data_IF_750516017607
#
_entry.id   IF_750516017607
#
_cell.length_a   1.000
_cell.length_b   1.000
_cell.length_c   1.000
_cell.angle_alpha   90.00
_cell.angle_beta   90.00
_cell.angle_gamma   90.00
#
_symmetry.space_group_name_H-M   'P 1'
#
loop_
_entity.id
_entity.type
_entity.pdbx_description
1 polymer ?
#
# COMPACT_ATOMS: atom_id res chain seq x y z
N UNK A 1 5.95 -25.35 -4.59
CA UNK A 1 6.17 -24.30 -4.55
C UNK A 1 6.44 -22.97 -5.37
N UNK A 2 6.12 -21.59 -5.39
CA UNK A 2 6.55 -21.03 -6.91
C UNK A 2 6.82 -20.17 -6.34
N UNK A 3 7.60 -19.45 -8.02
CA UNK A 3 8.32 -17.92 -7.64
C UNK A 3 7.01 -17.07 -8.10
N UNK A 4 7.53 -15.82 -7.09
CA UNK A 4 6.90 -14.39 -7.56
C UNK A 4 7.57 -14.06 -8.64
N UNK A 5 6.17 -13.29 -9.37
CA UNK A 5 7.21 -12.55 -10.95
C UNK A 5 8.08 -11.45 -10.49
N UNK A 6 8.82 -10.91 -10.90
CA UNK A 6 9.04 -9.47 -10.95
C UNK A 6 8.58 -8.20 -10.97
N UNK A 7 7.73 -8.06 -11.77
CA UNK A 7 7.08 -7.39 -11.79
C UNK A 7 5.77 -7.38 -10.93
N UNK A 8 5.34 -8.52 -10.40
CA UNK A 8 4.42 -8.47 -9.19
C UNK A 8 5.40 -7.94 -7.81
N UNK A 9 6.32 -8.27 -7.94
CA UNK A 9 7.29 -7.88 -6.58
C UNK A 9 7.26 -5.66 -6.91
N UNK A 10 7.54 -5.62 -8.33
CA UNK A 10 7.21 -4.33 -8.10
C UNK A 10 6.00 -3.30 -7.95
N UNK A 11 5.03 -4.38 -8.45
CA UNK A 11 3.58 -3.63 -8.58
C UNK A 11 3.59 -3.27 -6.91
N UNK A 12 3.55 -4.98 -6.19
CA UNK A 12 2.96 -4.37 -5.13
C UNK A 12 4.12 -3.67 -4.31
N UNK A 13 5.29 -3.31 -4.33
CA UNK A 13 6.35 -1.90 -3.88
C UNK A 13 6.08 -1.00 -4.31
N UNK A 14 4.93 -0.36 -5.41
CA UNK A 14 5.03 0.52 -6.13
C UNK A 14 3.18 0.93 -5.36
N UNK A 15 2.22 -0.07 -5.18
CA UNK A 15 1.63 -0.16 -3.81
C UNK A 15 1.41 0.44 -2.93
N UNK A 16 2.78 -0.30 -2.39
CA UNK A 16 3.19 0.32 -0.96
C UNK A 16 3.58 1.80 -0.81
N UNK A 17 4.10 2.33 -1.89
CA UNK A 17 4.44 3.58 -1.77
C UNK A 17 3.41 4.66 -2.25
N UNK A 18 2.74 4.06 -2.54
CA UNK A 18 1.43 5.04 -2.78
C UNK A 18 0.52 4.88 -1.73
N UNK A 19 0.52 3.78 -0.59
CA UNK A 19 -0.27 3.82 -0.02
C UNK A 19 0.31 4.28 1.07
N UNK A 20 1.47 4.64 1.47
CA UNK A 20 2.25 5.51 2.46
C UNK A 20 2.43 6.51 2.39
N UNK A 21 1.57 7.20 1.39
CA UNK A 21 2.16 8.83 1.08
C UNK A 21 0.38 9.30 0.72
N UNK A 22 -0.63 8.02 1.30
CA UNK A 22 -2.43 8.61 1.06
C UNK A 22 -2.51 9.38 2.24
N UNK A 23 -3.50 10.22 1.77
CA UNK A 23 -4.29 11.22 3.15
C UNK A 23 -5.38 11.52 3.14
N UNK A 24 -5.69 11.16 2.05
CA UNK A 24 -7.19 10.43 1.91
C UNK A 24 -7.67 9.10 2.74
N UNK A 25 -8.64 9.26 4.03
CA UNK A 25 -9.05 7.83 4.46
C UNK A 25 -9.51 6.50 3.76
N UNK A 26 -10.63 7.02 2.71
CA UNK A 26 -11.21 6.13 2.00
C UNK A 26 -9.99 5.32 1.24
N UNK A 27 -9.26 6.24 0.58
CA UNK A 27 -8.09 5.91 -0.49
C UNK A 27 -6.96 4.73 0.38
N UNK A 28 -6.61 4.81 1.45
CA UNK A 28 -6.45 4.41 2.54
C UNK A 28 -6.43 2.96 3.15
N UNK A 29 -7.62 3.06 3.09
CA UNK A 29 -8.47 1.73 3.61
C UNK A 29 -8.09 0.75 2.17
N UNK A 30 -8.84 1.61 0.75
CA UNK A 30 -8.70 0.75 -0.53
C UNK A 30 -7.34 0.33 -0.81
N UNK A 31 -6.30 1.04 -0.42
CA UNK A 31 -5.14 0.55 -0.86
C UNK A 31 -4.65 -0.41 0.29
N UNK A 32 -4.05 -0.29 1.50
CA UNK A 32 -4.05 -1.77 2.29
C UNK A 32 -4.93 -2.78 2.16
N UNK A 33 -5.96 -2.23 2.17
CA UNK A 33 -6.88 -3.38 1.71
C UNK A 33 -6.24 -4.34 0.55
N UNK A 34 -6.12 -3.77 -0.64
CA UNK A 34 -5.16 -4.23 -1.59
C UNK A 34 -3.91 -4.97 -1.30
N UNK A 35 -3.21 -4.27 -0.33
CA UNK A 35 -1.38 -4.59 -0.23
C UNK A 35 -1.77 -6.30 0.67
N UNK A 36 -2.92 -6.14 1.61
CA UNK A 36 -3.36 -7.07 2.32
C UNK A 36 -3.51 -8.55 1.91
N UNK A 37 -4.24 -7.92 0.42
CA UNK A 37 -4.86 -9.14 0.18
C UNK A 37 -3.72 -9.84 -1.36
N UNK A 38 -2.89 -8.80 -2.03
CA UNK A 38 -1.83 -9.07 -2.41
C UNK A 38 -0.68 -10.36 -1.78
N UNK A 39 -0.39 -9.52 -0.79
CA UNK A 39 0.35 -9.91 0.07
C UNK A 39 -0.01 -11.55 0.40
N UNK A 40 -1.06 -11.69 0.69
CA UNK A 40 -1.74 -12.77 0.75
C UNK A 40 -1.42 -14.10 -0.17
N UNK A 41 -2.04 -13.66 -1.08
CA UNK A 41 -2.14 -14.40 -2.79
C UNK A 41 -0.27 -14.72 -3.17
N UNK A 42 0.18 -13.69 -2.63
CA UNK A 42 1.70 -14.11 -3.31
C UNK A 42 2.43 -15.20 -2.08
N UNK A 43 1.80 -15.08 -0.75
CA UNK A 43 2.37 -16.00 0.14
C UNK A 43 1.55 -17.32 -0.42
N UNK A 44 0.45 -17.50 -0.38
CA UNK A 44 -0.30 -18.81 -1.40
C UNK A 44 0.07 -19.39 -2.31
N UNK A 45 0.51 -18.51 -3.37
CA UNK A 45 1.65 -19.14 -4.77
C UNK A 45 2.48 -19.52 -4.08
N UNK A 46 3.74 -18.25 -3.46
CA UNK A 46 4.93 -19.14 -3.21
C UNK A 46 5.04 -20.27 -2.04
N UNK A 47 3.84 -20.21 -1.24
CA UNK A 47 3.85 -21.52 -0.26
C UNK A 47 3.37 -22.56 -0.18
N UNK A 48 1.89 -22.72 -1.05
CA UNK A 48 0.91 -23.32 -1.47
C UNK A 48 0.48 -23.29 -0.34
N UNK A 49 0.46 -23.40 1.04
CA UNK A 49 -0.34 -23.84 2.12
C UNK A 49 0.48 -22.40 3.09
N UNK A 50 -0.18 -21.32 3.49
CA UNK A 50 0.26 -20.35 4.24
C UNK A 50 0.65 -20.75 6.04
N UNK A 51 2.05 -20.50 6.41
CA UNK A 51 1.74 -20.35 7.64
C UNK A 51 1.01 -20.19 8.62
N UNK A 52 0.75 -21.36 9.59
CA UNK A 52 -0.16 -21.25 10.52
C UNK A 52 -0.41 -19.71 11.11
N UNK A 53 0.67 -19.45 11.59
CA UNK A 53 1.14 -17.78 12.54
C UNK A 53 0.23 -16.93 11.40
N UNK A 54 0.75 -16.76 10.10
CA UNK A 54 0.58 -15.83 8.92
C UNK A 54 -0.75 -15.75 8.45
N UNK A 55 -1.66 -17.05 8.96
CA UNK A 55 -3.16 -17.16 8.96
C UNK A 55 -3.96 -16.50 9.25
N UNK A 56 -3.40 -16.83 11.29
CA UNK A 56 -3.96 -16.19 12.08
C UNK A 56 -4.22 -14.67 11.90
N UNK A 57 -2.81 -14.23 12.04
CA UNK A 57 -2.42 -12.93 12.29
C UNK A 57 -3.32 -12.15 10.75
N UNK A 58 -3.14 -12.57 9.67
CA UNK A 58 -3.96 -12.26 8.46
C UNK A 58 -5.76 -12.30 9.38
N UNK A 59 -6.22 -13.11 9.48
CA UNK A 59 -7.43 -12.74 9.54
C UNK A 59 -7.43 -12.05 10.53
N UNK A 60 -6.91 -11.83 12.21
CA UNK A 60 -7.40 -10.80 12.66
C UNK A 60 -6.85 -9.33 12.23
N UNK A 61 -6.02 -9.34 11.32
CA UNK A 61 -5.80 -7.90 10.67
C UNK A 61 -7.21 -7.64 9.66
N UNK A 62 -8.00 -8.41 8.89
CA UNK A 62 -8.74 -8.65 8.54
C UNK A 62 -9.76 -7.98 9.22
N UNK A 63 -10.22 -8.75 10.41
CA UNK A 63 -11.42 -8.24 11.13
C UNK A 63 -10.76 -6.38 11.59
N UNK A 64 -9.92 -6.23 11.90
CA UNK A 64 -9.58 -5.03 12.18
C UNK A 64 -9.63 -3.91 11.00
N UNK A 65 -9.13 -4.26 9.73
CA UNK A 65 -9.66 -3.49 8.66
C UNK A 65 -11.23 -3.32 8.63
N UNK A 66 -12.10 -4.53 8.36
CA UNK A 66 -12.91 -4.35 8.16
C UNK A 66 -14.01 -3.23 9.35
N UNK A 67 -13.57 -3.86 10.52
CA UNK A 67 -13.70 -3.01 11.51
C UNK A 67 -14.09 -1.63 11.08
N UNK A 68 -12.90 -0.96 11.18
CA UNK A 68 -12.30 0.48 10.84
C UNK A 68 -13.37 0.86 9.68
N UNK A 69 -13.12 0.19 8.54
CA UNK A 69 -14.29 0.78 7.75
C UNK A 69 -15.27 0.94 7.51
N UNK A 70 -16.17 -0.20 8.70
CA UNK A 70 -17.80 0.33 8.73
C UNK A 70 -17.62 1.67 9.90
N UNK A 71 -16.22 1.44 10.76
CA UNK A 71 -16.54 3.26 11.96
C UNK A 71 -16.59 4.12 10.68
N UNK A 72 -15.35 4.18 9.43
CA UNK A 72 -15.47 5.12 8.77
C UNK A 72 -16.78 5.83 8.01
N UNK A 73 -17.25 4.38 7.45
CA UNK A 73 -18.34 4.55 6.47
C UNK A 73 -19.27 5.29 7.65
N UNK A 74 -19.63 4.64 8.84
CA UNK A 74 -20.95 5.12 9.43
C UNK A 74 -20.33 6.58 10.04
N UNK A 75 -18.92 7.04 10.43
CA UNK A 75 -18.62 7.92 10.51
C UNK A 75 -17.23 8.75 10.09
N UNK A 76 -17.41 10.04 9.27
CA UNK A 76 -16.54 10.61 7.99
C UNK A 76 -15.89 10.90 9.54
N UNK A 77 -16.07 11.39 10.96
CA UNK A 77 -15.24 12.51 11.59
C UNK A 77 -14.32 11.49 12.21
N UNK A 78 -14.03 10.28 12.00
CA UNK A 78 -12.87 9.00 12.52
C UNK A 78 -11.89 8.48 11.70
N UNK A 79 -11.74 10.52 10.73
CA UNK A 79 -10.81 9.67 9.42
C UNK A 79 -9.50 9.66 10.17
N UNK A 80 -8.96 10.58 11.32
CA UNK A 80 -7.70 10.22 11.99
C UNK A 80 -7.17 8.90 12.67
N UNK A 81 -8.25 8.43 13.26
CA UNK A 81 -7.74 6.59 13.86
C UNK A 81 -8.26 6.07 12.62
N UNK A 82 -8.96 6.44 11.65
CA UNK A 82 -8.99 5.72 10.40
C UNK A 82 -7.32 5.06 9.79
N UNK A 83 -6.47 6.68 9.05
CA UNK A 83 -5.82 6.76 8.68
C UNK A 83 -4.51 6.11 9.20
N UNK A 84 -4.37 6.50 11.00
CA UNK A 84 -3.70 5.56 11.95
C UNK A 84 -3.66 4.11 12.03
N UNK A 85 -4.81 3.36 12.17
CA UNK A 85 -4.92 2.01 12.04
C UNK A 85 -4.73 1.74 10.11
N UNK A 86 -4.96 2.31 9.41
CA UNK A 86 -4.15 1.51 8.11
C UNK A 86 -3.13 1.57 8.22
N UNK A 87 -1.89 2.61 8.83
CA UNK A 87 -0.63 2.71 8.53
C UNK A 87 -0.36 1.15 9.74
N UNK A 88 -0.71 1.17 10.48
CA UNK A 88 -0.39 -0.45 11.47
C UNK A 88 -0.34 -1.28 10.52
N UNK A 89 -1.67 -1.42 9.71
CA UNK A 89 -2.08 -2.68 8.83
C UNK A 89 -0.72 -2.38 7.89
N UNK A 90 -0.33 -1.08 7.29
CA UNK A 90 0.81 -0.92 6.05
C UNK A 90 2.01 -1.59 6.78
N UNK A 91 2.53 -1.09 8.03
CA UNK A 91 3.64 -1.48 8.80
C UNK A 91 3.90 -3.42 9.03
N UNK A 92 2.67 -4.09 9.04
CA UNK A 92 2.92 -5.11 9.47
C UNK A 92 2.70 -6.10 7.89
N UNK A 93 2.36 -5.85 6.63
CA UNK A 93 2.22 -6.22 5.89
C UNK A 93 3.62 -6.02 4.90
N UNK A 94 3.69 -4.51 4.98
CA UNK A 94 5.20 -4.09 4.37
C UNK A 94 6.61 -5.51 5.21
N UNK A 95 6.29 -5.13 6.31
CA UNK A 95 6.81 -6.28 7.26
C UNK A 95 7.75 -7.68 6.19
N UNK A 96 5.76 -8.18 6.34
CA UNK A 96 6.07 -9.43 5.60
C UNK A 96 6.48 -9.29 4.21
N UNK A 97 5.84 -8.30 3.53
CA UNK A 97 6.69 -8.47 2.36
C UNK A 97 8.19 -8.21 1.95
N UNK A 98 9.01 -7.89 3.06
CA UNK A 98 10.17 -7.52 2.88
C UNK A 98 10.73 -9.20 3.82
N UNK A 99 10.17 -9.86 4.32
CA UNK A 99 10.71 -11.11 4.78
C UNK A 99 10.52 -12.36 4.17
N UNK A 100 9.30 -12.26 3.21
CA UNK A 100 9.22 -13.39 2.02
C UNK A 100 9.91 -12.53 0.92
N UNK A 101 10.24 -11.72 0.56
CA UNK A 101 10.66 -11.76 -0.60
C UNK A 101 9.50 -11.08 -1.52
N UNK A 102 8.80 -10.86 -1.42
CA UNK A 102 7.72 -10.19 -2.27
C UNK A 102 7.71 -8.95 -2.84
N UNK A 103 8.48 -7.85 -2.42
CA UNK A 103 8.63 -6.56 -2.54
C UNK A 103 10.50 -6.54 -2.80
N UNK A 104 10.55 -5.80 -4.16
CA UNK A 104 11.95 -5.66 -4.33
C UNK A 104 12.20 -4.23 -4.17
N UNK A 105 13.32 -3.38 -3.45
CA UNK A 105 13.44 -2.21 -3.06
C UNK A 105 14.95 -2.02 -3.81
N UNK A 106 14.14 -1.31 -5.05
CA UNK A 106 15.62 -1.00 -5.95
C UNK A 106 16.09 1.02 -5.89
N UNK A 107 17.03 0.83 -5.96
CA UNK A 107 17.31 2.66 -5.70
C UNK A 107 16.92 3.50 -6.91
N UNK A 108 16.46 3.13 -7.29
CA UNK A 108 15.20 3.55 -8.78
C UNK A 108 13.78 3.74 -7.98
N UNK A 109 13.35 3.28 -6.64
CA UNK A 109 12.08 3.85 -6.35
C UNK A 109 11.95 5.06 -5.31
N UNK A 110 13.22 5.28 -4.99
CA UNK A 110 13.07 6.74 -4.77
C UNK A 110 12.81 8.11 -5.45
N UNK A 111 12.87 7.77 -7.10
CA UNK A 111 12.39 8.66 -8.40
C UNK A 111 10.77 8.27 -8.27
N UNK A 112 9.99 7.01 -7.45
CA UNK A 112 8.64 7.06 -7.76
C UNK A 112 7.81 8.13 -7.04
N UNK A 113 8.71 8.54 -5.61
CA UNK A 113 7.82 9.25 -4.49
C UNK A 113 8.43 10.98 -5.41
N UNK A 114 9.19 11.22 -5.48
CA UNK A 114 9.82 12.76 -6.19
C UNK A 114 8.46 12.90 -7.28
N UNK A 115 8.11 11.60 -7.84
CA UNK A 115 7.23 12.00 -9.56
C UNK A 115 5.86 12.34 -9.39
N UNK A 116 5.66 11.53 -7.84
CA UNK A 116 4.36 11.59 -7.19
C UNK A 116 3.93 13.00 -6.57
N UNK A 117 5.01 13.55 -5.98
CA UNK A 117 4.85 14.89 -5.16
C UNK A 117 5.28 15.86 -5.69
N UNK A 118 6.48 15.65 -6.60
CA UNK A 118 6.66 16.88 -7.35
C UNK A 118 5.84 17.20 -8.97
N UNK A 119 4.49 17.28 -8.65
CA UNK A 119 3.91 18.23 -10.10
C UNK A 119 5.00 18.56 -10.95
N UNK A 120 5.64 18.53 -11.94
CA UNK A 120 5.96 19.16 -12.77
C UNK A 120 5.41 19.95 -13.65
N UNK A 121 5.19 21.64 -13.23
CA UNK A 121 3.93 22.09 -13.99
C UNK A 121 4.46 21.74 -15.22
N UNK A 122 2.95 21.79 -15.83
CA UNK A 122 2.55 21.42 -16.99
C UNK A 122 3.50 22.49 -18.35
N UNK A 123 3.88 21.98 -19.39
CA UNK A 123 4.93 23.21 -19.62
C UNK A 123 3.68 24.04 -20.79
N UNK A 124 2.74 24.13 -20.21
CA UNK A 124 1.43 24.94 -20.29
C UNK A 124 1.04 26.14 -19.45
N UNK A 125 1.92 25.92 -18.57
CA UNK A 125 2.35 27.40 -17.51
C UNK A 125 2.96 28.29 -17.54
N UNK A 126 4.14 27.84 -18.37
CA UNK A 126 5.29 28.84 -18.38
C UNK A 126 4.86 29.50 -19.57
N UNK A 127 4.39 29.44 -20.80
CA UNK A 127 3.76 30.31 -22.09
C UNK A 127 3.08 31.23 -21.67
N UNK A 128 2.74 31.71 -20.25
CA UNK A 128 1.92 32.94 -19.74
C UNK A 128 2.61 34.25 -19.27
N UNK A 129 3.72 33.76 -18.41
CA UNK A 129 4.75 34.77 -18.10
C UNK A 129 6.21 35.44 -18.56
N UNK A 130 6.36 35.13 -20.07
CA UNK A 130 7.68 36.13 -20.81
C UNK A 130 7.27 36.59 -21.64
N UNK A 131 6.12 37.49 -21.64
CA UNK A 131 5.80 38.72 -22.58
C UNK A 131 5.56 40.20 -21.65
N UNK A 132 6.94 40.44 -21.15
CA UNK A 132 6.99 42.01 -21.10
C UNK A 132 8.44 42.05 -21.53
#
# INVERSE_FOLDING_TARGET
MGIIPNDYKEALGRLIVVASCSTDPAQALRLSRSVMSLTWAAIQKKKGKPPAQFLSDWVEWKKTWDKVATSFANDSSLWAETLSKTSDIMDYFVTVCLNEDLISIASQDMYFSDMLLNKRPSPAEDRRGSGE
#
